data_IF_239578175803
#
_entry.id   IF_239578175803
#
_cell.length_a   1.000
_cell.length_b   1.000
_cell.length_c   1.000
_cell.angle_alpha   90.00
_cell.angle_beta   90.00
_cell.angle_gamma   90.00
#
_symmetry.space_group_name_H-M   'P 1'
#
loop_
_entity.id
_entity.type
_entity.pdbx_description
1 polymer ?
#
# COMPACT_ATOMS: atom_id res chain seq x y z
N UNK A 1 -4.30 4.02 -12.18
CA UNK A 1 -3.87 3.47 -11.26
C UNK A 1 -5.01 2.86 -10.06
N UNK A 2 -4.70 2.12 -9.46
CA UNK A 2 -5.47 1.18 -8.07
C UNK A 2 -5.10 2.44 -6.86
N UNK A 3 -6.14 3.00 -5.96
CA UNK A 3 -6.54 3.86 -5.15
C UNK A 3 -7.10 3.19 -3.78
N UNK A 4 -7.11 3.03 -2.52
CA UNK A 4 -7.78 2.84 -1.57
C UNK A 4 -8.78 3.57 -1.61
N UNK A 5 -9.24 5.26 -1.68
CA UNK A 5 -10.07 5.65 -0.28
C UNK A 5 -10.11 6.97 -1.54
N UNK A 6 -11.05 7.55 -1.18
CA UNK A 6 -11.90 8.66 -1.87
C UNK A 6 -10.97 9.82 -1.72
N UNK A 7 -9.96 9.86 -0.85
CA UNK A 7 -9.12 11.14 -0.58
C UNK A 7 -8.02 10.85 -1.71
N UNK A 8 -7.63 9.81 -1.86
CA UNK A 8 -6.63 9.39 -2.98
C UNK A 8 -7.10 10.09 -4.39
N UNK A 9 -8.41 10.04 -4.82
CA UNK A 9 -9.21 10.06 -6.09
C UNK A 9 -8.94 11.87 -6.16
N UNK A 10 -9.21 12.30 -4.98
CA UNK A 10 -8.76 13.97 -5.68
C UNK A 10 -7.44 14.74 -5.40
N UNK A 11 -6.79 14.06 -4.53
CA UNK A 11 -5.34 14.78 -4.00
C UNK A 11 -4.43 13.98 -5.44
N UNK A 12 -4.49 12.63 -5.61
CA UNK A 12 -3.46 12.52 -6.25
C UNK A 12 -3.11 13.08 -7.89
N UNK A 13 -4.40 13.89 -8.21
CA UNK A 13 -4.14 14.34 -9.65
C UNK A 13 -4.00 15.49 -9.33
N UNK A 14 -4.55 16.21 -8.27
CA UNK A 14 -4.17 17.52 -7.91
C UNK A 14 -2.33 17.98 -7.70
N UNK A 15 -1.95 16.95 -7.17
CA UNK A 15 -0.07 16.67 -6.40
C UNK A 15 0.32 16.64 -7.98
N UNK A 16 0.22 15.53 -8.40
CA UNK A 16 0.82 15.16 -9.25
C UNK A 16 1.45 16.17 -10.14
N UNK A 17 -0.05 17.03 -10.92
CA UNK A 17 -0.23 17.99 -11.77
C UNK A 17 0.08 19.48 -10.88
N UNK A 18 0.08 19.76 -9.88
CA UNK A 18 1.16 20.89 -9.48
C UNK A 18 2.47 20.97 -9.38
N UNK A 19 2.68 19.72 -8.51
CA UNK A 19 4.49 19.22 -8.97
C UNK A 19 4.72 19.32 -10.47
N UNK A 20 4.24 18.96 -11.67
CA UNK A 20 4.55 19.06 -12.47
C UNK A 20 3.39 18.81 -13.58
N UNK A 21 3.32 19.85 -14.26
CA UNK A 21 2.27 19.95 -15.25
C UNK A 21 1.81 18.79 -16.31
N UNK A 22 3.16 18.16 -16.25
CA UNK A 22 3.18 16.85 -16.99
C UNK A 22 2.64 15.35 -16.53
N UNK A 23 2.59 15.37 -15.31
CA UNK A 23 2.09 14.73 -14.72
C UNK A 23 0.68 15.01 -14.45
N UNK A 24 -0.02 14.12 -15.00
CA UNK A 24 -1.66 14.53 -15.66
C UNK A 24 -2.28 13.26 -16.07
N UNK A 25 -2.93 12.67 -15.55
CA UNK A 25 -3.61 11.15 -15.18
C UNK A 25 -4.49 11.71 -16.66
N UNK A 26 -5.44 13.04 -16.81
CA UNK A 26 -6.28 12.69 -17.93
C UNK A 26 -5.47 12.68 -19.37
N UNK A 27 -4.40 13.74 -19.45
CA UNK A 27 -3.55 13.70 -20.59
C UNK A 27 -2.90 12.59 -20.87
N UNK A 28 -2.55 11.60 -20.13
CA UNK A 28 -2.03 10.88 -19.78
C UNK A 28 -2.80 9.59 -20.15
N UNK A 29 -4.31 9.20 -20.11
CA UNK A 29 -5.14 8.56 -19.99
C UNK A 29 -5.08 7.50 -19.08
N UNK A 30 -4.76 7.81 -18.15
CA UNK A 30 -4.28 7.36 -16.82
C UNK A 30 -5.66 7.30 -16.06
N UNK A 31 -6.44 6.36 -15.86
CA UNK A 31 -7.58 6.04 -14.96
C UNK A 31 -7.03 5.57 -13.52
N UNK A 32 -7.55 6.76 -12.50
CA UNK A 32 -7.72 6.58 -11.28
C UNK A 32 -8.99 5.31 -11.07
N UNK A 33 -8.61 4.04 -10.26
CA UNK A 33 -9.87 3.53 -9.79
C UNK A 33 -9.62 2.79 -8.53
N UNK A 34 -10.83 3.28 -7.72
CA UNK A 34 -10.72 3.11 -6.15
C UNK A 34 -10.85 1.22 -6.28
N UNK A 35 -10.21 0.92 -5.32
CA UNK A 35 -10.01 -0.54 -4.71
C UNK A 35 -11.04 -0.91 -3.04
N UNK A 36 -12.07 -1.80 -2.94
CA UNK A 36 -12.69 -1.78 -2.16
C UNK A 36 -11.39 -2.82 -0.89
N UNK A 37 -10.64 -2.09 -0.43
CA UNK A 37 -9.90 -2.96 0.37
C UNK A 37 -8.63 -3.31 -0.27
N UNK A 38 -7.65 -3.82 0.33
CA UNK A 38 -6.34 -4.32 -0.02
C UNK A 38 -6.11 -5.44 -0.68
N UNK A 39 -7.37 -6.46 -0.10
CA UNK A 39 -7.21 -7.55 -0.68
C UNK A 39 -7.59 -8.21 -2.10
N UNK A 40 -8.42 -6.88 -3.01
CA UNK A 40 -8.75 -7.13 -4.12
C UNK A 40 -7.68 -6.22 -4.88
N UNK A 41 -6.16 -5.64 -4.65
CA UNK A 41 -5.40 -5.68 -5.79
C UNK A 41 -4.74 -6.26 -6.60
N UNK A 42 -4.51 -7.21 -6.04
CA UNK A 42 -3.48 -8.02 -6.86
C UNK A 42 -4.54 -9.09 -7.63
N UNK A 43 -5.95 -8.89 -7.37
CA UNK A 43 -6.77 -9.32 -8.55
C UNK A 43 -7.11 -8.73 -9.68
N UNK A 44 -7.29 -7.40 -9.20
CA UNK A 44 -7.53 -6.31 -10.22
C UNK A 44 -5.83 -5.98 -11.13
N UNK A 45 -5.02 -6.34 -10.52
CA UNK A 45 -4.34 -6.32 -11.66
C UNK A 45 -3.52 -7.94 -12.76
N UNK A 46 -4.00 -8.57 -11.84
CA UNK A 46 -3.87 -9.74 -12.88
C UNK A 46 -4.83 -9.82 -14.11
N UNK A 47 -5.92 -9.32 -13.25
CA UNK A 47 -7.00 -9.28 -14.48
C UNK A 47 -6.94 -8.56 -15.69
N UNK A 48 -6.73 -7.54 -15.39
CA UNK A 48 -6.60 -5.71 -16.42
C UNK A 48 -5.27 -6.18 -17.10
N UNK A 49 -3.61 -6.91 -16.55
CA UNK A 49 -2.97 -6.96 -17.36
C UNK A 49 -2.91 -7.89 -18.06
N UNK A 50 -4.28 -9.05 -18.31
CA UNK A 50 -4.46 -10.02 -19.42
C UNK A 50 -4.80 -9.19 -20.76
N UNK A 51 -5.21 -7.87 -20.42
CA UNK A 51 -5.67 -7.10 -21.61
C UNK A 51 -4.09 -5.93 -21.91
N UNK A 52 -3.10 -6.62 -21.80
CA UNK A 52 -2.07 -5.56 -21.94
C UNK A 52 -1.96 -4.35 -21.10
N UNK A 53 -3.09 -3.98 -20.39
CA UNK A 53 -2.69 -2.54 -19.96
C UNK A 53 -2.34 -2.73 -18.54
N UNK A 54 -1.74 -1.31 -18.65
CA UNK A 54 -0.95 -1.15 -17.05
C UNK A 54 -1.21 -1.01 -16.22
N UNK A 55 -1.12 -1.47 -15.28
CA UNK A 55 -1.77 -1.16 -13.49
C UNK A 55 -0.74 -1.01 -12.78
N UNK A 56 -0.63 0.06 -12.33
CA UNK A 56 -0.37 0.62 -11.15
C UNK A 56 -0.99 0.44 -9.78
N UNK A 57 -0.72 0.25 -8.87
CA UNK A 57 -1.48 0.15 -7.39
C UNK A 57 -0.42 1.18 -6.02
N UNK A 58 -1.73 1.92 -5.89
CA UNK A 58 -0.99 3.07 -4.38
C UNK A 58 -1.75 2.37 -3.52
N UNK A 59 -1.52 2.62 -2.61
CA UNK A 59 -1.86 2.25 -0.78
C UNK A 59 -0.62 2.83 0.34
N UNK A 60 -1.68 2.32 1.27
CA UNK A 60 -1.30 2.53 3.00
C UNK A 60 -0.04 2.06 3.38
N UNK A 61 0.85 2.81 4.14
CA UNK A 61 1.78 2.29 4.61
C UNK A 61 1.46 0.49 5.31
N UNK A 62 0.57 0.25 6.45
CA UNK A 62 0.20 -0.69 6.94
C UNK A 62 -0.01 -1.91 5.88
N UNK A 63 -0.09 -1.65 4.45
CA UNK A 63 0.15 -3.02 3.55
C UNK A 63 1.47 -3.97 4.09
N UNK A 64 2.15 -3.08 4.14
CA UNK A 64 3.88 -3.74 4.25
C UNK A 64 3.73 -4.94 5.47
N UNK A 65 2.58 -4.56 6.50
CA UNK A 65 2.33 -5.24 7.82
C UNK A 65 1.14 -6.11 7.55
N UNK A 66 -0.11 -5.77 6.76
CA UNK A 66 -1.50 -6.24 6.58
C UNK A 66 -1.61 -6.04 5.58
N UNK A 67 -1.48 -7.30 4.60
CA UNK A 67 -2.32 -7.55 3.78
C UNK A 67 -1.50 -7.08 2.12
N UNK A 68 0.06 -7.67 2.50
CA UNK A 68 1.13 -7.68 1.33
C UNK A 68 1.03 -8.49 0.33
N UNK A 69 0.48 -10.08 0.71
CA UNK A 69 0.09 -10.87 -0.26
C UNK A 69 -0.27 -10.45 -0.87
N UNK A 70 -1.37 -9.91 -1.12
CA UNK A 70 -2.73 -8.79 -1.93
C UNK A 70 -2.43 -8.13 -2.58
N UNK A 71 -0.96 -7.58 -2.68
CA UNK A 71 -0.42 -6.32 -3.91
C UNK A 71 -0.38 -7.12 -4.71
N UNK A 72 0.14 -8.41 -5.16
CA UNK A 72 1.06 -9.12 -6.02
C UNK A 72 2.52 -8.64 -6.38
N UNK A 73 3.48 -8.43 -5.56
CA UNK A 73 4.17 -7.89 -5.47
C UNK A 73 5.23 -9.50 -5.96
N UNK A 74 6.78 -9.19 -6.46
CA UNK A 74 7.37 -10.19 -6.27
C UNK A 74 8.25 -10.94 -5.71
N UNK A 75 8.81 -12.06 -5.86
CA UNK A 75 9.57 -12.40 -4.47
C UNK A 75 10.27 -11.87 -4.25
N UNK A 76 11.20 -10.80 -4.80
CA UNK A 76 12.37 -10.32 -4.48
C UNK A 76 11.69 -9.14 -2.96
N UNK A 77 10.70 -8.68 -3.54
CA UNK A 77 9.92 -7.64 -2.49
C UNK A 77 9.43 -8.45 -1.33
N UNK A 78 8.82 -9.85 -1.53
CA UNK A 78 8.69 -10.56 -0.19
C UNK A 78 9.79 -10.91 0.32
N UNK A 79 10.92 -11.20 -0.07
CA UNK A 79 12.03 -10.94 0.80
C UNK A 79 12.46 -10.19 1.73
N UNK A 80 12.19 -9.06 0.81
CA UNK A 80 12.96 -7.48 1.50
C UNK A 80 11.59 -7.13 2.86
N UNK A 81 10.58 -7.64 2.29
CA UNK A 81 9.21 -7.13 3.45
C UNK A 81 9.74 -8.29 4.66
N UNK A 82 9.91 -8.99 4.16
CA UNK A 82 10.12 -10.44 5.91
C UNK A 82 11.35 -10.04 6.48
N UNK A 83 12.63 -9.62 5.92
CA UNK A 83 13.62 -8.66 6.41
C UNK A 83 13.37 -7.40 7.33
N UNK A 84 12.58 -6.62 6.89
CA UNK A 84 12.62 -5.93 7.12
C UNK A 84 11.12 -6.06 8.42
N UNK A 85 10.71 -6.65 8.06
CA UNK A 85 9.31 -6.92 9.52
C UNK A 85 9.86 -7.57 10.54
N UNK A 86 10.96 -8.52 10.06
CA UNK A 86 11.54 -9.20 11.46
C UNK A 86 12.50 -8.20 11.97
N UNK A 87 13.32 -7.20 11.50
CA UNK A 87 13.69 -6.35 12.25
C UNK A 87 13.15 -5.17 12.53
N UNK A 88 12.12 -4.72 12.55
CA UNK A 88 10.85 -3.85 13.58
C UNK A 88 10.91 -5.03 14.62
N UNK A 89 9.96 -6.13 14.51
CA UNK A 89 10.03 -6.84 15.70
C UNK A 89 11.33 -7.03 16.45
N UNK A 90 12.24 -6.86 16.48
CA UNK A 90 13.94 -7.15 16.91
C UNK A 90 13.79 -5.46 17.61
N UNK A 91 13.42 -4.99 17.35
CA UNK A 91 13.53 -3.43 17.73
C UNK A 91 12.11 -3.03 18.28
N UNK A 92 10.96 -3.45 18.34
CA UNK A 92 9.95 -3.70 19.23
C UNK A 92 10.11 -4.55 20.50
N UNK A 93 10.65 -5.64 20.45
CA UNK A 93 10.54 -6.47 21.42
C UNK A 93 12.09 -5.87 22.23
N UNK A 94 12.92 -5.21 21.72
CA UNK A 94 14.04 -4.69 22.54
C UNK A 94 13.88 -3.31 23.56
N UNK A 95 12.55 -2.97 22.75
CA UNK A 95 12.12 -1.96 23.31
C UNK A 95 11.23 -1.79 24.65
N UNK A 96 10.51 -3.55 24.96
CA UNK A 96 10.03 -3.96 26.39
C UNK A 96 8.46 -3.06 25.86
N UNK A 97 7.95 -2.47 25.40
CA UNK A 97 6.64 -1.96 24.68
C UNK A 97 5.33 -3.00 25.21
N UNK A 98 4.82 -3.20 25.96
CA UNK A 98 3.62 -3.43 26.26
C UNK A 98 2.73 -3.51 25.35
N UNK A 99 1.91 -3.54 24.95
CA UNK A 99 0.82 -3.45 23.71
C UNK A 99 -0.32 -2.41 24.58
N UNK A 100 -0.16 -1.23 24.08
CA UNK A 100 -1.20 0.04 24.83
C UNK A 100 -2.52 -0.82 25.13
N UNK A 101 -3.14 0.08 25.67
CA UNK A 101 -4.07 -0.26 26.64
C UNK A 101 -5.19 0.33 25.27
N UNK A 102 -5.21 0.94 24.46
CA UNK A 102 -6.16 0.99 23.33
C UNK A 102 -5.78 -0.04 22.31
N UNK A 103 -4.83 -0.97 21.77
CA UNK A 103 -4.27 -1.90 21.28
C UNK A 103 -5.40 -2.82 21.61
N UNK A 104 -5.60 -3.31 23.12
CA UNK A 104 -6.47 -4.27 24.03
C UNK A 104 -7.62 -4.11 23.91
N UNK A 105 -8.56 -2.67 24.06
CA UNK A 105 -9.22 -2.44 23.52
C UNK A 105 -10.19 -2.20 22.16
N UNK A 106 -9.61 -1.97 21.36
CA UNK A 106 -9.89 -2.58 19.34
C UNK A 106 -9.76 -3.95 19.01
N UNK A 107 -9.10 -5.15 20.25
CA UNK A 107 -8.92 -6.35 19.96
C UNK A 107 -10.15 -7.10 20.33
N UNK A 108 -11.34 -6.10 21.59
CA UNK A 108 -12.33 -6.66 21.86
C UNK A 108 -13.51 -6.58 20.91
N UNK A 109 -13.12 -5.59 19.79
CA UNK A 109 -13.71 -5.42 18.48
C UNK A 109 -13.63 -6.81 17.52
N UNK A 110 -12.73 -7.09 17.55
CA UNK A 110 -12.27 -7.95 16.05
C UNK A 110 -12.07 -9.29 17.00
N UNK A 111 -12.85 -10.33 15.81
CA UNK A 111 -12.61 -12.24 16.18
C UNK A 111 -11.85 -13.03 15.89
N UNK A 112 -11.12 -12.37 14.77
CA UNK A 112 -9.85 -13.00 14.68
C UNK A 112 -8.74 -13.01 15.87
N UNK A 113 -8.67 -11.70 16.71
CA UNK A 113 -8.23 -11.41 17.68
C UNK A 113 -8.24 -12.03 19.07
N UNK A 114 -10.28 -12.26 19.45
CA UNK A 114 -10.75 -13.07 20.12
C UNK A 114 -10.22 -14.26 19.72
N UNK A 115 -10.29 -15.06 18.71
CA UNK A 115 -10.61 -16.52 18.15
C UNK A 115 -8.54 -16.67 18.64
N UNK A 116 -7.71 -16.10 18.36
CA UNK A 116 -6.22 -16.00 18.48
C UNK A 116 -5.79 -16.06 20.39
N UNK A 117 -6.67 -15.20 21.06
CA UNK A 117 -6.74 -15.63 22.59
C UNK A 117 -7.53 -16.59 23.27
N UNK A 118 -8.46 -16.92 22.37
CA UNK A 118 -9.47 -18.40 22.79
C UNK A 118 -7.72 -19.53 22.61
N UNK A 119 -7.58 -19.42 21.09
CA UNK A 119 -6.75 -20.57 21.09
C UNK A 119 -5.48 -20.68 22.16
N UNK A 120 -4.86 -19.37 22.63
CA UNK A 120 -3.84 -19.13 23.71
C UNK A 120 -5.12 -19.50 24.78
N UNK A 121 -5.48 -19.69 25.06
CA UNK A 121 -6.38 -20.20 26.40
C UNK A 121 -6.84 -21.46 26.75
N UNK A 122 -6.89 -21.91 25.11
CA UNK A 122 -7.21 -23.54 25.56
C UNK A 122 -5.65 -24.03 25.40
N UNK A 123 -4.90 -23.36 24.68
CA UNK A 123 -3.36 -24.06 24.51
C UNK A 123 -3.09 -24.24 26.39
N UNK A 124 -3.15 -23.20 27.14
CA UNK A 124 -2.86 -22.74 28.22
C UNK A 124 -3.86 -23.64 29.34
N UNK A 125 -4.75 -24.11 29.12
CA UNK A 125 -5.79 -25.21 29.63
C UNK A 125 -4.86 -26.89 29.07
N UNK A 126 -5.00 -26.99 28.25
CA UNK A 126 -4.40 -28.18 27.71
C UNK A 126 -2.91 -28.52 28.44
N UNK A 127 -2.08 -27.05 28.23
CA UNK A 127 -0.78 -27.20 28.98
C UNK A 127 -0.89 -27.68 30.57
N UNK A 128 -1.81 -27.13 30.99
CA UNK A 128 -2.36 -27.11 32.51
C UNK A 128 -2.37 -28.94 32.84
N UNK A 129 -3.35 -29.28 31.92
CA UNK A 129 -3.50 -30.89 31.75
C UNK A 129 -2.57 -31.77 31.35
N UNK A 130 -1.36 -31.32 30.71
CA UNK A 130 -0.60 -32.27 30.74
C UNK A 130 -1.15 -32.97 28.83
N UNK A 131 -1.76 -32.06 27.95
CA UNK A 131 -2.38 -32.52 26.85
C UNK A 131 -1.59 -31.54 25.51
N UNK A 132 -1.00 -30.79 25.87
CA UNK A 132 -0.15 -30.11 24.67
C UNK A 132 1.27 -30.03 25.86
N UNK A 133 2.48 -29.40 25.14
CA UNK A 133 3.66 -29.29 25.12
C UNK A 133 3.64 -27.90 25.54
N UNK A 134 4.96 -27.60 25.68
CA UNK A 134 5.58 -26.37 25.90
C UNK A 134 5.52 -25.38 24.64
N UNK A 135 6.12 -26.11 23.75
CA UNK A 135 6.15 -25.50 22.35
C UNK A 135 5.03 -25.16 21.61
N UNK A 136 3.72 -25.84 21.89
CA UNK A 136 2.04 -25.48 21.45
C UNK A 136 1.90 -24.32 22.08
N UNK A 137 1.81 -24.35 23.79
CA UNK A 137 1.56 -22.72 24.28
C UNK A 137 2.35 -22.14 23.88
N UNK A 138 3.50 -22.13 23.62
CA UNK A 138 4.37 -20.71 23.50
C UNK A 138 4.48 -20.61 21.99
N UNK A 139 4.08 -21.27 20.73
CA UNK A 139 4.20 -21.00 19.76
C UNK A 139 2.26 -20.15 19.36
N UNK A 140 1.18 -20.88 20.70
CA UNK A 140 -0.04 -19.90 20.55
C UNK A 140 -0.13 -18.58 21.63
N UNK A 141 0.94 -18.33 22.42
CA UNK A 141 1.21 -17.35 22.78
C UNK A 141 1.52 -16.42 22.25
N UNK A 142 3.03 -16.46 21.16
CA UNK A 142 3.60 -16.19 20.31
C UNK A 142 2.66 -15.12 19.56
N UNK A 143 2.08 -16.13 19.08
CA UNK A 143 0.93 -15.79 17.95
C UNK A 143 -0.62 -14.70 18.24
N UNK A 144 -0.40 -14.75 19.39
CA UNK A 144 -1.22 -13.90 19.48
C UNK A 144 -0.52 -12.71 20.32
N UNK A 145 0.78 -12.07 21.25
CA UNK A 145 1.93 -11.29 20.93
C UNK A 145 1.98 -10.55 19.59
N UNK A 146 2.39 -11.39 18.68
CA UNK A 146 3.13 -10.84 17.48
C UNK A 146 1.80 -10.21 16.56
N UNK A 147 0.69 -10.73 16.77
CA UNK A 147 -0.70 -9.76 16.77
C UNK A 147 -0.78 -8.50 17.45
N UNK A 148 -0.57 -8.12 18.82
CA UNK A 148 -0.15 -6.93 19.47
C UNK A 148 0.84 -6.35 19.47
N UNK A 149 1.85 -6.55 19.11
CA UNK A 149 3.42 -5.98 18.23
C UNK A 149 2.96 -4.96 17.07
N UNK A 150 1.86 -5.42 15.91
CA UNK A 150 1.50 -4.94 14.60
C UNK A 150 0.88 -3.16 14.86
N UNK A 151 0.83 -3.02 16.05
CA UNK A 151 1.05 -1.58 16.57
C UNK A 151 2.06 -0.67 16.39
N UNK A 152 2.87 -1.59 17.13
CA UNK A 152 4.33 -1.28 17.13
C UNK A 152 4.98 -0.96 16.50
N UNK A 153 4.60 -2.01 15.38
CA UNK A 153 5.38 -2.26 13.97
C UNK A 153 4.98 -1.41 13.26
N UNK A 154 3.99 -0.94 13.17
CA UNK A 154 3.60 -0.07 11.77
C UNK A 154 3.70 1.43 12.61
N UNK A 155 4.26 1.60 13.83
CA UNK A 155 4.43 2.99 14.58
C UNK A 155 6.09 2.74 14.14
N UNK A 156 6.89 1.69 14.72
CA UNK A 156 8.82 1.73 14.20
C UNK A 156 8.48 2.20 12.66
N UNK A 157 7.60 1.77 11.44
CA UNK A 157 7.50 1.69 10.11
C UNK A 157 7.43 3.24 10.05
N UNK A 158 6.33 3.89 10.55
CA UNK A 158 6.09 5.01 10.32
C UNK A 158 7.29 5.93 10.31
N UNK A 159 7.73 6.19 11.83
CA UNK A 159 8.50 6.97 12.16
C UNK A 159 9.78 6.70 11.39
N UNK A 160 10.16 4.93 11.16
CA UNK A 160 11.94 4.77 10.71
C UNK A 160 13.05 5.88 11.51
N UNK A 161 12.99 5.74 12.28
CA UNK A 161 14.00 6.42 13.20
C UNK A 161 15.21 5.88 13.51
N UNK A 162 15.01 4.16 13.50
CA UNK A 162 16.59 3.43 13.34
C UNK A 162 16.70 3.18 11.48
N UNK A 163 18.34 3.86 11.67
CA UNK A 163 18.61 4.03 9.79
C UNK A 163 18.55 2.81 9.63
N UNK A 164 18.97 1.54 10.02
CA UNK A 164 18.54 0.41 9.35
C UNK A 164 17.77 -0.02 8.75
N UNK A 165 16.79 0.03 9.99
CA UNK A 165 15.35 0.00 9.32
C UNK A 165 14.83 1.24 8.30
N UNK A 166 15.32 2.31 8.62
CA UNK A 166 14.59 3.25 7.29
C UNK A 166 15.43 2.56 5.74
N UNK A 167 16.68 2.49 6.26
CA UNK A 167 17.58 1.82 4.75
C UNK A 167 16.71 0.43 4.52
N UNK A 168 16.77 -0.16 4.68
CA UNK A 168 15.37 -1.76 4.49
C UNK A 168 14.26 -1.23 4.41
N UNK A 169 13.17 -0.22 4.74
CA UNK A 169 11.99 0.44 4.48
C UNK A 169 12.27 0.66 2.81
N UNK A 170 13.66 1.90 2.80
CA UNK A 170 13.57 2.26 1.49
C UNK A 170 13.58 1.46 0.72
N UNK A 171 15.02 0.86 0.72
CA UNK A 171 15.11 -0.51 -0.58
C UNK A 171 13.53 -1.76 -0.88
N UNK A 172 12.81 -1.75 0.18
CA UNK A 172 11.47 -2.45 -0.52
C UNK A 172 10.67 -1.45 -1.29
N UNK A 173 10.53 -0.54 -0.29
CA UNK A 173 9.88 0.95 -1.60
C UNK A 173 10.19 1.04 -2.93
N UNK A 174 11.23 1.19 -3.29
CA UNK A 174 12.12 1.39 -4.46
C UNK A 174 12.09 -0.07 -5.00
N UNK A 175 12.12 -1.28 -4.34
CA UNK A 175 11.65 -2.68 -5.34
C UNK A 175 10.23 -2.57 -5.80
N UNK A 176 9.21 -2.29 -4.97
CA UNK A 176 7.85 -2.46 -5.14
C UNK A 176 7.36 -1.81 -6.27
N UNK A 177 8.49 0.28 -6.42
CA UNK A 177 8.01 0.95 -7.57
C UNK A 177 8.19 0.18 -8.86
N UNK A 178 9.33 -0.88 -9.10
CA UNK A 178 9.54 -1.63 -10.11
C UNK A 178 8.65 -2.62 -10.48
N UNK A 179 7.77 -2.92 -9.53
CA UNK A 179 6.42 -3.34 -10.25
C UNK A 179 5.46 -2.80 -10.28
N UNK A 180 5.54 -1.47 -10.32
CA UNK A 180 4.10 -0.56 -10.19
C UNK A 180 3.23 -0.91 -8.89
N UNK A 181 3.70 -1.32 -7.91
CA UNK A 181 3.58 -1.01 -6.48
C UNK A 181 4.25 0.65 -5.63
N UNK A 182 3.37 1.26 -5.20
CA UNK A 182 3.58 2.37 -4.56
C UNK A 182 3.37 2.42 -3.19
N UNK A 183 3.91 2.39 -2.27
CA UNK A 183 3.20 2.73 -0.59
C UNK A 183 3.56 4.07 0.19
N UNK A 184 2.31 4.52 0.68
CA UNK A 184 2.98 5.74 1.48
C UNK A 184 4.36 5.50 2.35
N UNK A 185 5.01 6.49 2.57
CA UNK A 185 6.31 6.42 3.74
C UNK A 185 5.66 6.39 4.91
N UNK A 186 4.54 7.52 5.20
CA UNK A 186 4.35 7.93 6.59
C UNK A 186 3.29 7.40 6.80
N UNK A 187 2.00 6.56 6.64
CA UNK A 187 1.00 6.20 6.46
C UNK A 187 0.22 6.12 5.42
N UNK A 188 -0.92 6.71 5.29
CA UNK A 188 -1.97 6.97 4.28
C UNK A 188 -1.80 8.47 3.69
N UNK A 189 -2.74 9.04 2.87
CA UNK A 189 -2.70 10.17 1.77
C UNK A 189 -2.83 11.35 3.25
N UNK A 190 -3.70 11.26 4.55
CA UNK A 190 -4.18 12.30 5.31
C UNK A 190 -3.11 12.47 5.88
N UNK A 191 -2.06 11.79 6.35
CA UNK A 191 -0.63 11.65 6.96
C UNK A 191 0.06 13.34 6.58
N UNK A 192 0.21 13.08 5.22
CA UNK A 192 0.84 14.23 4.95
C UNK A 192 0.08 15.66 4.87
N UNK A 193 -1.52 15.46 4.85
CA UNK A 193 -2.12 17.19 5.46
C UNK A 193 -1.74 17.80 6.65
N UNK A 194 -1.54 18.98 6.73
CA UNK A 194 -1.35 19.86 7.84
C UNK A 194 -1.91 19.40 8.99
N UNK A 195 -1.41 20.14 10.14
CA UNK A 195 -2.82 19.64 11.03
C UNK A 195 -3.72 20.49 11.08
N UNK A 196 -4.57 20.13 11.82
CA UNK A 196 -6.02 20.55 11.89
C UNK A 196 -5.93 21.86 12.84
N UNK A 197 -6.39 22.75 12.26
CA UNK A 197 -7.15 24.54 12.64
C UNK A 197 -8.13 24.48 13.76
N UNK A 198 -8.16 24.77 14.71
CA UNK A 198 -9.84 25.10 15.33
C UNK A 198 -11.19 25.21 15.11
N UNK A 199 -10.89 25.78 13.31
CA UNK A 199 -12.46 25.58 12.64
C UNK A 199 -12.39 24.68 11.50
N UNK A 200 -11.76 23.84 11.29
CA UNK A 200 -11.46 22.97 10.34
C UNK A 200 -12.08 21.69 10.60
N UNK A 201 -13.06 20.67 9.77
CA UNK A 201 -14.06 19.71 9.94
C UNK A 201 -12.37 19.08 9.61
N UNK A 202 -12.91 17.86 10.61
CA UNK A 202 -11.87 16.10 10.68
C UNK A 202 -12.33 15.35 9.18
N UNK A 203 -13.39 15.96 8.55
CA UNK A 203 -13.68 14.95 7.72
C UNK A 203 -12.87 14.71 6.42
N UNK A 204 -11.93 13.76 6.23
CA UNK A 204 -11.19 13.27 5.55
C UNK A 204 -11.01 14.00 4.15
N UNK A 205 -12.45 13.94 3.35
CA UNK A 205 -12.79 14.45 2.27
C UNK A 205 -12.55 16.02 2.18
N UNK A 206 -13.35 16.66 3.34
CA UNK A 206 -13.10 18.04 3.71
C UNK A 206 -11.86 18.40 3.36
N UNK A 207 -10.84 17.80 4.21
CA UNK A 207 -9.46 18.04 4.52
C UNK A 207 -9.02 17.69 3.37
N UNK A 208 -8.92 17.35 2.16
CA UNK A 208 -8.66 16.20 0.87
C UNK A 208 -9.14 18.20 -0.23
N UNK A 209 -10.42 18.11 -0.03
CA UNK A 209 -10.42 19.63 -0.42
C UNK A 209 -10.13 20.87 -0.13
N UNK A 210 -9.71 21.02 0.70
CA UNK A 210 -8.95 22.15 1.48
C UNK A 210 -7.71 22.17 1.36
N UNK A 211 -7.29 21.15 1.10
CA UNK A 211 -5.70 20.73 0.82
C UNK A 211 -5.53 21.62 -0.62
N UNK A 212 -6.13 20.68 -1.64
CA UNK A 212 -6.09 21.13 -2.93
C UNK A 212 -6.40 22.43 -3.04
N UNK A 213 -7.29 23.13 -2.45
CA UNK A 213 -7.48 24.83 -2.41
C UNK A 213 -6.41 25.71 -1.92
N UNK A 214 -5.46 25.50 -0.53
CA UNK A 214 -4.59 25.96 -0.15
C UNK A 214 -2.93 25.39 -0.95
N UNK A 215 -2.66 24.68 -1.41
CA UNK A 215 -1.35 24.29 -2.03
C UNK A 215 -1.34 24.24 -3.19
N UNK A 216 -1.48 24.76 -4.41
CA UNK A 216 -1.59 25.47 -5.71
C UNK A 216 -0.45 25.43 -6.33
N UNK A 217 0.56 25.60 -5.49
CA UNK A 217 2.21 25.73 -6.16
C UNK A 217 2.95 24.28 -5.90
N UNK A 218 4.25 23.83 -6.74
CA UNK A 218 4.78 23.20 -6.55
C UNK A 218 5.79 23.22 -5.15
N UNK A 219 5.88 24.56 -4.87
CA UNK A 219 6.52 24.94 -3.94
C UNK A 219 5.40 24.92 -2.44
N UNK A 220 4.43 24.91 -2.51
CA UNK A 220 3.53 24.89 -1.03
C UNK A 220 3.65 23.25 -0.84
N UNK A 221 3.32 22.50 -2.27
CA UNK A 221 3.60 21.35 -1.49
C UNK A 221 4.89 20.58 -1.31
N UNK A 222 5.86 21.64 -1.65
CA UNK A 222 7.49 20.98 -0.93
C UNK A 222 7.55 21.86 0.28
N UNK A 223 7.14 22.66 0.27
CA UNK A 223 6.38 23.11 2.14
C UNK A 223 6.31 23.27 2.91
N UNK A 224 5.60 21.90 2.85
CA UNK A 224 4.88 20.77 3.63
C UNK A 224 6.04 19.98 5.50
N UNK A 225 5.07 20.54 6.06
CA UNK A 225 6.03 20.72 7.11
C UNK A 225 6.91 18.90 7.26
N UNK A 226 5.66 17.90 6.43
CA UNK A 226 6.53 16.90 6.74
C UNK A 226 7.93 16.46 5.53
N UNK A 227 7.80 17.02 5.41
CA UNK A 227 9.25 17.21 4.37
C UNK A 227 10.16 17.86 4.50
N UNK A 228 10.15 18.40 5.85
CA UNK A 228 11.56 19.57 6.16
C UNK A 228 12.45 19.48 6.72
N UNK A 229 12.44 18.09 7.33
CA UNK A 229 13.97 17.45 7.78
C UNK A 229 14.36 15.71 6.53
N UNK A 230 13.70 16.21 5.43
CA UNK A 230 13.49 14.71 4.40
C UNK A 230 14.66 15.69 3.43
N UNK A 231 15.46 15.00 2.81
CA UNK A 231 16.36 14.83 1.62
C UNK A 231 15.59 14.20 0.54
N UNK A 232 14.81 13.53 0.84
CA UNK A 232 13.65 12.68 -0.31
C UNK A 232 12.03 13.31 -0.16
N UNK A 233 11.73 14.12 -1.49
CA UNK A 233 10.52 14.37 -1.65
C UNK A 233 9.80 13.18 -2.57
N UNK A 234 9.23 12.13 -1.32
CA UNK A 234 8.40 10.91 -1.88
C UNK A 234 7.46 11.09 -3.64
N UNK A 235 6.46 12.34 -3.16
CA UNK A 235 5.69 12.45 -4.19
C UNK A 235 6.36 12.54 -5.54
N UNK A 236 7.34 13.30 -5.59
CA UNK A 236 8.50 13.40 -6.97
C UNK A 236 8.61 11.70 -6.90
N UNK A 237 9.28 11.19 -6.52
CA UNK A 237 9.74 9.86 -6.19
C UNK A 237 8.60 9.24 -6.96
N UNK A 238 7.27 8.86 -6.42
CA UNK A 238 6.31 8.18 -6.84
C UNK A 238 5.80 8.65 -8.20
N UNK A 239 5.70 9.98 -8.43
CA UNK A 239 5.06 10.31 -9.80
C UNK A 239 6.07 10.21 -10.63
N UNK A 240 7.43 10.40 -10.47
CA UNK A 240 8.03 10.22 -11.75
C UNK A 240 8.42 8.82 -12.12
N UNK A 241 8.23 7.96 -11.07
CA UNK A 241 8.49 6.54 -11.96
C UNK A 241 6.99 5.97 -12.17
N UNK A 242 5.83 6.54 -11.76
CA UNK A 242 4.40 6.22 -12.50
C UNK A 242 4.61 7.05 -14.06
N UNK A 243 4.55 8.19 -13.95
CA UNK A 243 4.65 8.77 -15.01
C UNK A 243 5.80 8.59 -16.52
N UNK A 244 7.05 8.15 -16.06
CA UNK A 244 7.73 8.06 -17.45
C UNK A 244 7.78 6.34 -17.54
N UNK A 245 6.77 5.84 -16.95
CA UNK A 245 6.65 4.38 -17.66
C UNK A 245 5.47 3.86 -18.34
N UNK A 246 4.87 5.42 -18.92
CA UNK A 246 3.74 5.40 -19.34
C UNK A 246 3.82 6.10 -20.88
N UNK A 247 4.18 5.50 -21.98
CA UNK A 247 4.52 5.92 -23.60
C UNK A 247 3.47 6.97 -23.48
N UNK A 248 4.14 7.96 -23.72
CA UNK A 248 3.28 8.56 -24.44
C UNK A 248 2.52 8.18 -25.91
N UNK A 249 1.02 7.83 -25.53
CA UNK A 249 0.27 7.12 -26.68
C UNK A 249 0.62 7.67 -28.35
N UNK A 250 1.62 7.42 -29.01
CA UNK A 250 1.44 7.85 -30.02
C UNK A 250 0.49 5.95 -30.77
N UNK A 251 -0.89 7.04 -31.06
CA UNK A 251 -1.95 6.41 -31.77
C UNK A 251 -1.54 5.47 -32.91
N UNK A 252 -1.16 4.55 -33.14
CA UNK A 252 -1.45 3.42 -34.07
C UNK A 252 -2.84 2.78 -34.33
N UNK A 253 -3.69 3.29 -35.32
CA UNK A 253 -5.03 3.07 -35.01
C UNK A 253 -5.15 1.59 -35.56
N UNK A 254 -5.50 0.44 -34.76
CA UNK A 254 -5.85 -0.85 -35.04
C UNK A 254 -6.63 -1.00 -36.01
N UNK A 255 -5.57 -0.94 -37.68
CA UNK A 255 -6.12 -1.44 -39.02
C UNK A 255 -7.25 -3.15 -38.82
N UNK A 256 -8.28 -2.56 -38.65
CA UNK A 256 -9.49 -3.99 -39.00
C UNK A 256 -9.27 -4.48 -40.41
N UNK A 257 -8.66 -5.74 -40.42
CA UNK A 257 -8.53 -6.39 -41.64
C UNK A 257 -10.05 -6.78 -41.79
N UNK A 258 -10.60 -6.15 -42.64
CA UNK A 258 -11.93 -7.10 -43.66
C UNK A 258 -11.24 -8.54 -44.09
N UNK A 259 -11.76 -9.31 -43.53
CA UNK A 259 -11.89 -10.51 -44.20
C UNK A 259 -12.35 -11.06 -44.79
N UNK A 260 -12.58 -10.92 -46.37
CA UNK A 260 -13.33 -11.14 -47.71
C UNK A 260 -12.46 -11.92 -48.02
N UNK A 261 -13.73 -13.25 -48.67
CA UNK A 261 -13.24 -13.98 -49.93
C UNK A 261 -12.37 -15.19 -50.11
N UNK A 262 -12.28 -16.53 -49.18
CA UNK A 262 -11.51 -17.62 -50.08
C UNK A 262 -12.16 -18.90 -49.48
N UNK A 263 -13.50 -18.77 -50.06
CA UNK A 263 -14.32 -19.84 -49.96
C UNK A 263 -15.11 -20.40 -51.56
N UNK A 264 -14.01 -20.74 -52.80
CA UNK A 264 -14.47 -20.83 -53.54
C UNK A 264 -13.34 -21.24 -54.66
N UNK A 265 -13.23 -22.66 -55.36
CA UNK A 265 -12.87 -23.45 -55.85
C UNK A 265 -12.09 -24.51 -56.06
N UNK A 266 -12.62 -25.99 -55.50
CA UNK A 266 -12.13 -27.13 -55.92
C UNK A 266 -13.00 -28.39 -55.37
N UNK A 267 -14.03 -28.33 -56.14
CA UNK A 267 -14.15 -30.27 -56.64
C UNK A 267 -15.35 -30.20 -58.05
N UNK A 268 -14.19 -29.91 -59.17
CA UNK A 268 -14.97 -30.76 -59.67
C UNK A 268 -14.10 -32.27 -60.35
N UNK A 269 -14.61 -33.51 -60.33
CA UNK A 269 -13.84 -34.37 -60.39
C UNK A 269 -14.42 -35.55 -60.16
N UNK A 270 -15.89 -36.15 -60.75
CA UNK A 270 -16.59 -37.51 -60.93
C UNK A 270 -17.66 -37.67 -60.41
#
# INVERSE_FOLDING_TARGET
>A
MLVEGPSDHILIPHIARTLNPEWDFEKRATAIAKVEGKGSIARYRSFFTQFEMKIAALADLDVLTEGFDKLGASQACHQLRDRLITKANEIAAASGADPSGKTLKSMRANGAVQDLWKQARVAREQYAQGLCEWEDLDAAVSAFFARSALGAVRKLLEEAADPDLRRMKIELLEELRKDDIYVWERGAIEDYYPPLENNESSNKNDRARSFCERHVTAEDIKGLAVFKDSDEFEFEAIFESLFRSTPSGGRTQPHIRKQAELDGLTQAAR
#
